data_IF_853622267846
#
_entry.id   IF_853622267846
#
_cell.length_a   1.000
_cell.length_b   1.000
_cell.length_c   1.000
_cell.angle_alpha   90.00
_cell.angle_beta   90.00
_cell.angle_gamma   90.00
#
_symmetry.space_group_name_H-M   'P 1'
#
loop_
_entity.id
_entity.type
_entity.pdbx_description
1 polymer ?
#
# COMPACT_ATOMS: atom_id res chain seq x y z
N UNK A 1 -9.89 -28.82 -12.30
CA UNK A 1 -9.44 -27.89 -13.56
C UNK A 1 -9.96 -25.80 -12.70
N UNK A 2 -11.01 -25.51 -11.61
CA UNK A 2 -11.39 -24.48 -11.17
C UNK A 2 -9.70 -24.18 -10.74
N UNK A 3 -8.62 -25.01 -10.36
CA UNK A 3 -7.94 -24.02 -9.15
C UNK A 3 -7.30 -23.34 -10.45
N UNK A 4 -6.73 -23.79 -11.84
CA UNK A 4 -5.79 -23.25 -12.67
C UNK A 4 -6.51 -21.74 -13.19
N UNK A 5 -7.76 -21.98 -12.88
CA UNK A 5 -8.64 -20.94 -13.80
C UNK A 5 -8.39 -20.02 -12.55
N UNK A 6 -8.44 -19.97 -11.17
CA UNK A 6 -8.49 -19.52 -9.98
C UNK A 6 -6.91 -18.83 -9.97
N UNK A 7 -5.89 -19.24 -9.51
CA UNK A 7 -4.56 -19.16 -9.83
C UNK A 7 -4.48 -17.67 -11.02
N UNK A 8 -4.22 -18.36 -12.34
CA UNK A 8 -4.65 -17.25 -13.18
C UNK A 8 -5.38 -15.89 -13.17
N UNK A 9 -6.57 -15.93 -12.58
CA UNK A 9 -7.44 -14.66 -11.68
C UNK A 9 -6.34 -13.91 -11.01
N UNK A 10 -6.30 -14.20 -9.56
CA UNK A 10 -5.69 -13.91 -8.72
C UNK A 10 -4.34 -13.33 -8.78
N UNK A 11 -3.89 -13.63 -10.09
CA UNK A 11 -2.36 -13.14 -10.68
C UNK A 11 -2.58 -12.31 -11.50
N UNK A 12 -3.51 -11.87 -12.34
CA UNK A 12 -4.41 -10.76 -13.21
C UNK A 12 -4.61 -9.84 -12.21
N UNK A 13 -5.70 -10.18 -10.77
CA UNK A 13 -5.77 -9.06 -10.11
C UNK A 13 -4.50 -8.90 -9.00
N UNK A 14 -3.65 -9.52 -8.96
CA UNK A 14 -2.32 -9.03 -8.14
C UNK A 14 -1.83 -7.89 -9.50
N UNK A 15 -1.56 -7.93 -10.46
CA UNK A 15 -1.47 -7.10 -11.33
C UNK A 15 -1.71 -5.73 -11.42
N UNK A 16 -3.18 -5.82 -11.65
CA UNK A 16 -4.18 -4.76 -11.78
C UNK A 16 -3.93 -3.70 -10.23
N UNK A 17 -4.07 -4.37 -9.44
CA UNK A 17 -3.72 -4.08 -7.63
C UNK A 17 -2.49 -3.05 -7.96
N UNK A 18 -1.40 -3.59 -8.11
CA UNK A 18 -0.56 -2.74 -8.18
C UNK A 18 -0.55 -2.07 -9.44
N UNK A 19 -0.42 -2.07 -10.21
CA UNK A 19 -0.77 -1.24 -11.62
C UNK A 19 -1.66 0.28 -10.96
N UNK A 20 -2.75 0.20 -10.16
CA UNK A 20 -4.01 0.76 -10.04
C UNK A 20 -2.99 1.68 -8.34
N UNK A 21 -2.07 0.89 -7.83
CA UNK A 21 -1.20 1.74 -6.64
C UNK A 21 -0.26 2.36 -7.30
N UNK A 22 0.44 1.94 -7.92
CA UNK A 22 1.43 2.89 -8.83
C UNK A 22 0.73 3.86 -9.46
N UNK A 23 -0.53 4.02 -9.93
CA UNK A 23 -1.14 5.26 -10.49
C UNK A 23 -1.49 6.15 -9.49
N UNK A 24 -1.99 5.61 -8.57
CA UNK A 24 -2.34 6.41 -7.22
C UNK A 24 -0.96 7.41 -7.22
N UNK A 25 -0.24 6.72 -6.62
CA UNK A 25 1.48 7.44 -6.44
C UNK A 25 1.64 8.45 -7.73
N UNK A 26 1.48 8.11 -8.42
CA UNK A 26 2.05 9.22 -9.71
C UNK A 26 0.82 10.35 -9.90
N UNK A 27 0.28 9.80 -9.94
CA UNK A 27 -1.11 11.15 -9.40
C UNK A 27 -0.52 12.11 -8.63
N UNK A 28 -0.68 11.75 -7.37
CA UNK A 28 0.31 12.05 -6.19
C UNK A 28 1.68 13.06 -6.70
N UNK A 29 2.28 12.46 -7.03
CA UNK A 29 3.69 12.95 -7.77
C UNK A 29 3.21 13.83 -8.63
N UNK A 30 2.67 13.83 -9.73
CA UNK A 30 2.13 15.15 -10.35
C UNK A 30 1.45 16.63 -9.65
N UNK A 31 1.00 15.79 -8.78
CA UNK A 31 0.11 17.12 -7.65
C UNK A 31 0.66 17.97 -7.31
N UNK A 32 1.96 17.17 -7.21
CA UNK A 32 3.50 17.40 -5.75
C UNK A 32 4.49 18.03 -6.99
N UNK A 33 4.30 18.44 -8.37
CA UNK A 33 4.78 18.75 -9.61
C UNK A 33 6.35 17.82 -9.17
N UNK A 34 6.64 16.88 -8.81
CA UNK A 34 8.02 16.21 -8.51
C UNK A 34 8.55 16.60 -9.85
N UNK A 35 8.41 16.26 -10.74
CA UNK A 35 8.94 16.44 -12.07
C UNK A 35 9.46 15.32 -12.49
N UNK A 36 9.09 13.92 -12.35
CA UNK A 36 9.65 12.65 -12.81
C UNK A 36 8.59 12.34 -13.65
N UNK A 37 8.99 11.63 -14.79
CA UNK A 37 8.31 11.06 -16.29
C UNK A 37 7.26 9.84 -15.44
N UNK A 38 6.19 9.82 -16.25
CA UNK A 38 5.45 8.65 -15.70
C UNK A 38 5.74 7.09 -15.82
N UNK A 39 6.34 6.81 -16.84
CA UNK A 39 6.93 5.64 -17.01
C UNK A 39 7.98 4.92 -15.79
N UNK A 40 8.90 6.37 -15.49
CA UNK A 40 9.63 5.82 -14.13
C UNK A 40 9.11 5.38 -12.72
N UNK A 41 7.55 5.96 -13.18
CA UNK A 41 6.75 5.37 -11.49
C UNK A 41 6.65 3.96 -11.59
N UNK A 42 6.38 3.46 -12.66
CA UNK A 42 6.02 2.05 -12.95
C UNK A 42 7.25 1.17 -12.49
N UNK A 43 8.51 1.65 -12.64
CA UNK A 43 9.85 1.00 -12.63
C UNK A 43 10.54 1.15 -11.36
N UNK A 44 10.30 2.48 -10.52
CA UNK A 44 10.72 2.79 -9.26
C UNK A 44 9.44 2.14 -8.30
N UNK A 45 8.78 2.37 -8.26
CA UNK A 45 7.46 2.15 -7.18
C UNK A 45 7.68 0.81 -6.59
N UNK A 46 7.18 -0.05 -7.74
CA UNK A 46 7.48 -1.98 -7.40
C UNK A 46 8.40 -1.89 -6.77
N UNK A 47 9.67 -1.80 -7.08
CA UNK A 47 11.22 -1.74 -6.80
C UNK A 47 11.27 -1.92 -5.11
N UNK A 48 10.51 -0.25 -5.03
CA UNK A 48 10.62 0.26 -3.63
C UNK A 48 9.82 -0.73 -2.39
N UNK A 49 8.58 -1.20 -2.94
CA UNK A 49 7.14 -1.90 -2.73
C UNK A 49 7.67 -3.19 -2.20
N UNK A 50 8.28 -3.82 -3.34
CA UNK A 50 9.09 -5.00 -2.72
C UNK A 50 9.95 -5.27 -1.58
N UNK A 51 11.15 -3.76 -1.86
CA UNK A 51 12.69 -3.67 -1.03
C UNK A 51 11.45 -3.22 0.17
N UNK A 52 10.39 -2.39 0.41
CA UNK A 52 10.47 -1.78 1.81
C UNK A 52 9.48 -2.88 2.18
N UNK A 53 8.91 -4.46 1.53
CA UNK A 53 8.59 -5.33 2.57
C UNK A 53 8.73 -6.10 3.15
N UNK A 54 10.39 -5.89 3.25
CA UNK A 54 11.30 -6.66 4.07
C UNK A 54 11.36 -5.70 5.69
N UNK A 55 10.65 -6.57 6.69
CA UNK A 55 10.27 -6.26 8.12
C UNK A 55 11.18 -5.40 8.92
N UNK A 56 12.21 -4.94 8.47
CA UNK A 56 13.10 -3.90 9.16
C UNK A 56 11.98 -3.08 10.11
N UNK A 57 11.08 -2.23 9.98
CA UNK A 57 10.55 -1.75 10.90
C UNK A 57 8.96 -1.73 10.24
N UNK A 58 7.92 -1.09 11.82
CA UNK A 58 6.59 -0.96 11.48
C UNK A 58 6.54 -0.38 10.03
N UNK A 59 5.38 -1.68 9.29
CA UNK A 59 4.60 -0.64 8.28
C UNK A 59 5.68 -0.42 6.99
N UNK A 60 7.23 -0.76 7.03
CA UNK A 60 8.53 0.07 6.49
C UNK A 60 8.53 1.19 6.33
N UNK A 61 8.43 1.63 7.66
CA UNK A 61 8.62 2.95 7.74
C UNK A 61 10.25 3.45 7.85
N UNK A 62 10.50 4.56 7.36
CA UNK A 62 12.24 4.57 7.36
C UNK A 62 13.15 4.34 6.24
N UNK A 63 12.84 2.79 5.89
CA UNK A 63 13.32 2.16 4.60
C UNK A 63 12.25 2.44 3.34
N UNK A 64 11.44 2.67 3.52
CA UNK A 64 10.69 3.40 2.13
C UNK A 64 11.28 4.85 1.84
N UNK A 65 11.11 5.84 3.25
CA UNK A 65 11.23 6.98 3.07
C UNK A 65 12.86 7.29 2.77
N UNK A 66 13.67 6.39 2.75
CA UNK A 66 14.85 6.17 2.36
C UNK A 66 15.40 6.14 0.72
N UNK A 67 14.50 4.87 0.83
CA UNK A 67 14.34 4.13 -0.71
C UNK A 67 13.96 5.24 -2.14
N UNK A 68 12.39 5.99 -1.37
CA UNK A 68 11.94 7.29 -2.36
C UNK A 68 13.10 8.02 -2.37
N UNK A 69 13.12 8.28 -1.07
CA UNK A 69 14.58 9.78 -0.98
C UNK A 69 15.88 9.36 -2.53
N UNK A 70 16.65 8.21 -2.19
CA UNK A 70 17.47 7.60 -3.07
C UNK A 70 17.23 7.50 -4.15
N UNK A 71 16.03 6.81 -4.06
CA UNK A 71 16.09 6.70 -5.98
C UNK A 71 15.33 7.68 -6.49
N UNK A 72 14.84 8.49 -6.13
CA UNK A 72 14.68 9.81 -6.62
C UNK A 72 15.52 10.58 -6.99
N UNK A 73 16.25 10.50 -5.82
CA UNK A 73 17.39 11.56 -5.92
C UNK A 73 18.63 11.25 -7.49
N UNK A 74 18.84 9.96 -7.34
CA UNK A 74 19.57 9.49 -8.18
C UNK A 74 18.86 9.15 -9.34
N UNK A 75 17.92 8.91 -9.67
CA UNK A 75 17.14 9.00 -11.07
C UNK A 75 16.39 9.76 -12.09
N UNK A 76 15.58 11.02 -10.62
CA UNK A 76 14.84 11.79 -10.87
C UNK A 76 15.89 13.53 -11.13
N UNK A 77 17.37 13.52 -10.66
CA UNK A 77 18.34 14.22 -10.33
C UNK A 77 18.23 14.92 -12.47
N UNK A 78 17.98 14.18 -13.53
CA UNK A 78 18.32 14.41 -14.83
C UNK A 78 17.25 15.07 -15.46
N UNK A 79 16.14 15.04 -14.10
CA UNK A 79 14.79 15.72 -14.64
C UNK A 79 14.22 16.85 -13.83
N UNK A 80 14.85 17.53 -13.06
CA UNK A 80 15.15 18.42 -12.55
C UNK A 80 16.12 19.65 -12.91
N UNK A 81 15.53 20.21 -14.09
CA UNK A 81 16.16 20.71 -15.07
C UNK A 81 16.73 22.33 -14.29
N UNK A 82 17.43 23.21 -13.51
CA UNK A 82 17.14 24.71 -13.34
C UNK A 82 17.46 24.80 -11.81
N UNK A 83 17.46 23.29 -11.58
CA UNK A 83 17.61 23.31 -9.78
C UNK A 83 18.71 23.06 -8.99
N UNK A 84 18.93 24.07 -8.09
CA UNK A 84 20.22 24.37 -7.44
C UNK A 84 20.48 23.05 -6.15
N UNK A 85 21.60 22.08 -6.31
CA UNK A 85 21.29 20.92 -5.61
C UNK A 85 20.22 19.52 -6.52
N UNK A 86 20.07 19.04 -7.77
CA UNK A 86 19.08 18.64 -8.25
C UNK A 86 19.21 17.31 -7.42
N UNK A 87 20.15 16.68 -7.18
CA UNK A 87 19.89 15.08 -6.27
C UNK A 87 18.76 15.43 -4.97
N UNK A 88 19.48 16.28 -4.46
CA UNK A 88 19.27 16.74 -2.90
C UNK A 88 17.57 17.07 -3.03
N UNK A 89 17.55 18.00 -3.84
CA UNK A 89 15.58 18.44 -4.12
C UNK A 89 15.15 17.32 -4.50
N UNK A 90 15.46 16.25 -5.81
CA UNK A 90 14.65 15.57 -5.95
C UNK A 90 14.44 14.12 -4.86
N UNK A 91 15.78 13.75 -4.23
CA UNK A 91 15.00 13.34 -2.94
C UNK A 91 14.53 13.67 -1.52
N UNK A 92 14.51 14.96 -1.40
CA UNK A 92 12.97 15.43 -1.08
C UNK A 92 11.71 15.35 -1.06
N UNK A 93 12.04 15.22 -2.38
CA UNK A 93 10.64 15.84 -3.15
C UNK A 93 9.73 13.75 -2.96
N UNK A 94 10.81 12.60 -3.09
CA UNK A 94 10.67 11.67 -3.28
C UNK A 94 9.99 11.08 -1.30
N UNK A 95 10.51 11.70 -0.52
CA UNK A 95 11.01 11.48 0.56
C UNK A 95 9.21 12.31 0.78
N UNK A 96 8.68 13.20 0.57
CA UNK A 96 7.48 13.95 0.55
C UNK A 96 6.50 13.34 0.22
N UNK A 97 6.68 12.59 -1.35
CA UNK A 97 5.46 11.82 -1.96
C UNK A 97 5.55 10.25 -1.13
N UNK A 98 6.66 9.99 -0.86
CA UNK A 98 5.91 8.88 0.02
C UNK A 98 5.46 8.88 1.21
N UNK A 99 5.45 10.07 2.03
CA UNK A 99 5.03 10.36 3.29
C UNK A 99 3.42 10.90 3.04
N UNK A 100 3.03 11.50 2.00
CA UNK A 100 1.69 11.86 1.51
C UNK A 100 1.04 10.53 0.85
N UNK A 101 1.45 9.96 0.25
CA UNK A 101 0.95 8.57 -0.29
C UNK A 101 0.48 7.58 1.04
N UNK A 102 1.33 7.57 1.97
CA UNK A 102 1.02 6.98 3.18
C UNK A 102 0.11 7.33 3.85
N UNK A 103 -0.39 8.59 4.16
CA UNK A 103 -1.57 9.61 4.47
C UNK A 103 -2.70 9.20 3.46
N UNK A 104 -2.68 9.12 2.17
CA UNK A 104 -3.69 8.61 1.34
C UNK A 104 -3.83 7.44 1.72
N UNK A 105 -2.86 6.47 1.96
CA UNK A 105 -3.41 4.83 2.38
C UNK A 105 -4.39 4.63 3.52
N UNK A 106 -3.80 5.62 4.71
CA UNK A 106 -4.54 5.36 5.72
C UNK A 106 -5.42 5.90 6.12
N UNK A 107 -6.02 7.55 5.30
CA UNK A 107 -6.67 7.63 4.97
C UNK A 107 -8.14 6.34 4.48
N UNK A 108 -7.77 6.08 3.42
CA UNK A 108 -8.86 4.76 3.11
C UNK A 108 -8.90 3.42 4.21
N UNK A 109 -7.61 3.52 4.54
CA UNK A 109 -8.08 2.24 5.56
C UNK A 109 -9.24 2.64 6.93
N UNK A 110 -8.74 4.08 6.78
CA UNK A 110 -9.90 4.28 8.30
C UNK A 110 -11.17 4.13 7.44
N UNK A 111 -11.74 4.77 6.16
CA UNK A 111 -12.98 4.21 5.58
C UNK A 111 -13.41 2.95 5.68
N UNK A 112 -12.16 1.81 5.48
CA UNK A 112 -12.56 0.27 5.55
C UNK A 112 -13.03 0.40 6.84
N UNK A 113 -11.60 0.53 8.01
CA UNK A 113 -12.12 0.38 9.26
C UNK A 113 -13.43 1.30 9.85
N UNK A 114 -14.02 1.86 9.51
CA UNK A 114 -15.32 2.81 9.52
C UNK A 114 -17.23 1.93 8.94
N UNK A 115 -16.39 1.12 7.63
CA UNK A 115 -17.51 0.59 6.85
C UNK A 115 -17.59 -0.60 8.18
N UNK A 116 -16.41 -1.44 8.54
CA UNK A 116 -16.54 -3.03 9.20
C UNK A 116 -16.89 -2.50 10.83
N UNK A 117 -16.99 -1.14 11.17
CA UNK A 117 -17.71 -1.05 12.60
C UNK A 117 -19.25 -0.75 12.47
N UNK A 118 -19.68 -0.35 11.05
CA UNK A 118 -20.63 0.03 10.69
C UNK A 118 -21.67 -1.15 10.35
N UNK A 119 -20.94 -2.43 9.80
CA UNK A 119 -21.42 -3.74 9.32
C UNK A 119 -21.03 -4.75 10.87
N UNK A 120 -21.95 -4.52 11.45
CA UNK A 120 -22.39 -5.01 13.17
C UNK A 120 -22.88 -6.58 13.05
N UNK A 121 -22.04 -7.68 12.62
CA UNK A 121 -21.64 -8.58 12.92
C UNK A 121 -21.46 -9.22 14.55
N UNK A 122 -22.52 -8.34 15.12
CA UNK A 122 -22.15 -8.89 17.04
C UNK A 122 -22.92 -10.53 16.79
N UNK A 123 -22.55 -11.10 16.63
CA UNK A 123 -21.99 -12.42 17.16
C UNK A 123 -23.18 -11.98 18.60
N UNK A 124 -24.63 -12.39 18.55
CA UNK A 124 -25.62 -12.01 19.74
C UNK A 124 -25.06 -12.91 20.92
N UNK A 125 -25.11 -12.05 22.19
CA UNK A 125 -24.53 -13.16 22.98
C UNK A 125 -25.91 -14.58 23.52
N UNK A 126 -27.16 -14.27 22.65
CA UNK A 126 -27.56 -15.41 22.39
C UNK A 126 -27.34 -16.21 21.81
N UNK A 127 -26.48 -16.24 20.21
CA UNK A 127 -25.95 -16.91 19.70
C UNK A 127 -25.04 -17.81 20.11
N UNK A 128 -23.70 -16.67 20.92
CA UNK A 128 -22.95 -17.76 21.75
C UNK A 128 -23.02 -18.62 22.68
N UNK A 129 -24.61 -17.79 23.27
CA UNK A 129 -24.94 -19.07 24.27
C UNK A 129 -25.52 -20.08 24.17
N UNK A 130 -26.38 -20.34 22.93
CA UNK A 130 -27.01 -21.15 22.40
C UNK A 130 -25.75 -22.11 21.81
N UNK A 131 -24.67 -21.54 21.12
CA UNK A 131 -23.52 -22.88 20.95
C UNK A 131 -22.99 -23.53 21.80
N UNK A 132 -22.49 -22.64 23.15
CA UNK A 132 -21.97 -23.41 23.95
C UNK A 132 -23.06 -24.49 25.41
N UNK A 133 -24.46 -24.20 25.25
CA UNK A 133 -25.58 -24.72 25.72
C UNK A 133 -25.63 -26.38 24.48
N UNK A 134 -25.36 -25.97 23.12
CA UNK A 134 -25.24 -27.17 22.14
C UNK A 134 -23.84 -27.82 22.42
N UNK A 135 -22.68 -27.24 22.50
CA UNK A 135 -21.64 -27.91 22.82
C UNK A 135 -21.92 -28.81 23.92
N UNK A 136 -22.43 -28.33 24.75
CA UNK A 136 -22.41 -29.22 26.52
C UNK A 136 -23.41 -30.23 26.46
N UNK A 137 -24.18 -30.43 25.14
CA UNK A 137 -25.16 -31.40 25.07
C UNK A 137 -24.62 -33.09 24.54
N UNK A 138 -23.28 -32.70 23.76
CA UNK A 138 -22.76 -33.42 23.08
C UNK A 138 -21.64 -34.41 23.78
N UNK A 139 -21.17 -33.46 24.91
CA UNK A 139 -20.31 -34.14 25.84
C UNK A 139 -21.00 -35.27 26.68
N UNK A 140 -22.21 -35.19 26.48
CA UNK A 140 -22.86 -36.16 28.11
C UNK A 140 -23.71 -37.37 27.23
N UNK A 141 -22.85 -37.65 25.51
CA UNK A 141 -24.07 -38.92 24.77
C UNK A 141 -22.65 -40.52 25.48
#
# INVERSE_FOLDING_TARGET
RSHKTGMVVWLFLGVVNHSVSVTSIMLVGKALAVGMPEYAYFVLIPVINIASAVPIGPAGWGVGEFLYGSLFGQFGAAHAIGVVEPVRTMATRGVALSVLYRVHLMAWSMVGGLLTLTAKDRVTRAEVEQEIARGDGEAVV
#
